data_IF_820649147810
#
_entry.id   IF_820649147810
#
_cell.length_a   1.000
_cell.length_b   1.000
_cell.length_c   1.000
_cell.angle_alpha   90.00
_cell.angle_beta   90.00
_cell.angle_gamma   90.00
#
_symmetry.space_group_name_H-M   'P 1'
#
loop_
_entity.id
_entity.type
_entity.pdbx_description
1 polymer ?
#
# COMPACT_ATOMS: atom_id res chain seq x y z
N UNK A 1 -21.41 3.93 13.25
CA UNK A 1 -20.09 3.83 13.18
C UNK A 1 -19.62 5.19 12.23
N UNK A 2 -19.09 5.90 12.73
CA UNK A 2 -18.13 6.94 11.99
C UNK A 2 -16.64 5.98 11.50
N UNK A 3 -16.74 6.13 9.91
CA UNK A 3 -14.90 5.94 9.75
C UNK A 3 -14.44 7.08 9.36
N UNK A 4 -13.28 6.60 10.51
CA UNK A 4 -11.99 7.73 10.39
C UNK A 4 -12.02 8.16 8.80
N UNK A 5 -12.25 9.10 9.19
CA UNK A 5 -11.69 10.69 7.67
C UNK A 5 -10.06 10.22 7.70
N UNK A 6 -9.88 10.02 7.04
CA UNK A 6 -8.42 10.30 6.70
C UNK A 6 -8.42 11.80 6.25
N UNK A 7 -7.86 12.29 6.94
CA UNK A 7 -7.05 13.76 6.61
C UNK A 7 -5.63 13.98 5.86
N UNK A 8 -5.43 15.26 5.37
CA UNK A 8 -3.74 15.25 4.58
C UNK A 8 -2.97 15.19 5.22
N UNK A 9 -3.01 15.53 6.67
CA UNK A 9 -2.07 15.04 7.54
C UNK A 9 -1.74 13.57 8.49
N UNK A 10 -1.91 12.63 7.31
CA UNK A 10 -1.78 11.19 7.56
C UNK A 10 -0.53 10.66 6.90
N UNK A 11 0.58 10.81 7.40
CA UNK A 11 2.05 10.11 7.14
C UNK A 11 1.28 8.42 6.26
N UNK A 12 1.23 8.36 5.12
CA UNK A 12 0.72 7.07 4.70
C UNK A 12 2.23 6.82 4.60
N UNK A 13 2.57 5.20 4.78
CA UNK A 13 4.16 4.54 4.51
C UNK A 13 3.36 3.45 4.04
N UNK A 14 3.99 2.89 2.34
CA UNK A 14 3.20 1.66 1.81
C UNK A 14 4.41 0.95 1.42
N UNK A 15 4.52 0.02 1.78
CA UNK A 15 5.65 -0.83 1.12
C UNK A 15 4.72 -2.43 0.85
N UNK A 16 5.33 -2.60 -0.60
CA UNK A 16 5.01 -3.91 -1.47
C UNK A 16 6.40 -5.28 -0.71
N UNK A 17 5.92 -6.31 -0.40
CA UNK A 17 6.78 -7.12 0.12
C UNK A 17 6.77 -8.08 -0.64
N UNK A 18 7.70 -9.04 -1.25
CA UNK A 18 7.99 -10.34 -2.00
C UNK A 18 7.88 -11.11 -0.41
N UNK A 19 7.44 -12.53 -0.95
CA UNK A 19 7.43 -13.86 0.22
C UNK A 19 8.61 -14.30 -0.45
N UNK A 20 9.36 -13.41 -1.04
CA UNK A 20 10.94 -14.07 -1.06
C UNK A 20 12.26 -12.78 -0.16
N UNK A 21 11.25 -12.18 0.81
CA UNK A 21 12.06 -10.81 1.29
C UNK A 21 12.19 -9.49 0.08
N UNK A 22 12.31 -9.42 -0.98
CA UNK A 22 12.35 -8.08 -1.70
C UNK A 22 11.50 -7.06 -1.25
N UNK A 23 11.64 -5.87 -0.86
CA UNK A 23 11.38 -4.76 -0.65
C UNK A 23 10.90 -3.94 -1.89
N UNK A 24 9.85 -3.43 -1.77
CA UNK A 24 9.46 -1.89 -3.48
C UNK A 24 8.59 -0.66 -2.41
N UNK A 25 8.97 0.30 -2.41
CA UNK A 25 8.53 1.52 -1.84
C UNK A 25 7.34 1.43 -3.25
N UNK A 26 6.23 1.44 -3.22
CA UNK A 26 5.27 2.12 -4.05
C UNK A 26 4.70 3.18 -4.25
N UNK A 27 4.64 3.80 -4.84
CA UNK A 27 3.90 5.09 -5.55
C UNK A 27 2.36 5.03 -5.39
N UNK A 28 2.23 6.11 -4.52
CA UNK A 28 0.17 6.42 -4.03
C UNK A 28 0.17 7.47 -4.35
N UNK A 29 -0.89 7.76 -4.68
CA UNK A 29 -2.08 9.05 -4.74
C UNK A 29 -2.99 9.08 -3.73
N UNK A 30 -3.04 9.73 -2.95
CA UNK A 30 -4.19 10.19 -1.76
C UNK A 30 -5.18 11.31 -2.25
N UNK A 31 -6.47 10.83 -2.09
CA UNK A 31 -7.59 12.11 -2.56
C UNK A 31 -8.98 11.38 -1.32
N UNK A 32 -8.53 12.31 -0.43
CA UNK A 32 -9.74 12.21 0.57
C UNK A 32 -9.16 10.97 1.16
N UNK A 33 -10.70 9.85 1.64
CA UNK A 33 -10.26 8.69 1.55
C UNK A 33 -9.65 7.56 1.11
N UNK A 34 -9.49 8.00 -0.12
CA UNK A 34 -9.30 7.38 -1.17
C UNK A 34 -7.39 6.64 -1.70
N UNK A 35 -7.04 5.65 -1.54
CA UNK A 35 -5.28 5.60 -1.72
C UNK A 35 -5.20 5.17 -2.87
N UNK A 36 -5.11 5.45 -4.23
CA UNK A 36 -4.53 5.00 -5.27
C UNK A 36 -3.23 4.49 -5.12
N UNK A 37 -2.89 3.20 -5.33
CA UNK A 37 -1.47 2.27 -5.65
C UNK A 37 -1.04 2.53 -7.32
N UNK A 38 0.17 2.90 -7.54
CA UNK A 38 0.73 2.82 -8.65
C UNK A 38 1.81 1.58 -9.24
N UNK A 39 0.94 1.15 -9.65
CA UNK A 39 2.74 -0.47 -10.01
C UNK A 39 3.09 -0.19 -11.52
N UNK A 40 2.81 0.78 -11.95
CA UNK A 40 3.35 1.07 -13.56
C UNK A 40 4.67 0.95 -14.12
N UNK A 41 5.18 1.49 -12.36
CA UNK A 41 7.02 1.39 -12.31
C UNK A 41 7.16 0.56 -12.08
N UNK A 42 6.62 -0.68 -11.56
CA UNK A 42 7.27 -1.72 -10.55
C UNK A 42 7.16 -2.77 -11.51
N UNK A 43 8.28 -3.69 -12.23
CA UNK A 43 8.74 -5.06 -13.04
C UNK A 43 8.41 -5.70 -11.52
N UNK A 44 7.12 -6.50 -11.38
CA UNK A 44 7.07 -7.46 -10.31
C UNK A 44 7.45 -8.54 -10.76
N UNK A 45 7.97 -10.12 -10.62
CA UNK A 45 8.00 -11.42 -10.82
C UNK A 45 6.44 -12.04 -10.32
N UNK A 46 6.26 -12.95 -10.69
CA UNK A 46 5.01 -13.74 -10.70
C UNK A 46 5.35 -14.12 -9.39
N UNK A 47 4.04 -14.07 -8.83
CA UNK A 47 4.11 -14.71 -7.00
C UNK A 47 3.51 -13.81 -6.01
N UNK A 48 3.41 -14.19 -4.48
CA UNK A 48 2.27 -13.76 -3.84
C UNK A 48 3.41 -12.38 -3.32
N UNK A 49 2.86 -11.42 -2.97
CA UNK A 49 3.03 -9.81 -2.31
C UNK A 49 2.61 -9.74 -1.71
N UNK A 50 2.91 -8.90 -0.06
CA UNK A 50 2.08 -8.75 1.06
C UNK A 50 2.04 -6.77 0.91
N UNK A 51 1.54 -5.91 0.36
CA UNK A 51 1.05 -4.51 0.99
C UNK A 51 1.17 -4.20 2.19
N UNK A 52 2.00 -3.27 2.81
CA UNK A 52 2.17 -3.53 4.35
C UNK A 52 2.52 -2.11 4.50
N UNK A 53 1.56 -1.12 4.96
CA UNK A 53 1.34 0.16 5.51
C UNK A 53 0.78 0.71 7.22
N UNK A 54 0.99 1.94 7.07
CA UNK A 54 0.46 2.93 7.97
C UNK A 54 -0.33 4.08 6.87
N UNK A 55 -1.64 4.09 7.59
CA UNK A 55 -2.44 5.40 7.35
C UNK A 55 -3.36 6.09 8.28
N UNK A 56 -2.95 7.18 9.08
CA UNK A 56 -3.65 7.75 10.25
C UNK A 56 -3.20 6.59 11.60
N UNK A 57 -2.28 5.97 11.88
CA UNK A 57 -2.14 5.30 12.87
C UNK A 57 -2.76 4.09 12.56
N UNK A 58 -3.29 3.47 11.60
CA UNK A 58 -4.32 2.45 11.44
C UNK A 58 -2.99 1.42 10.61
N UNK A 59 -2.76 0.17 11.07
CA UNK A 59 -2.15 -0.72 9.78
C UNK A 59 -3.37 -0.87 8.87
N UNK A 60 -2.17 -0.85 7.73
CA UNK A 60 -2.70 -1.76 6.51
C UNK A 60 -2.45 -2.92 6.08
N UNK A 61 -2.50 -4.06 5.70
CA UNK A 61 -2.09 -5.29 5.59
C UNK A 61 -3.39 -6.03 4.23
N UNK A 62 -2.72 -6.06 2.99
CA UNK A 62 -2.91 -6.78 1.97
C UNK A 62 -2.71 -7.71 1.42
N UNK A 63 -3.02 -8.33 0.33
CA UNK A 63 -2.62 -9.57 -0.50
C UNK A 63 -2.86 -9.33 -1.71
N UNK A 64 -1.39 -9.10 -2.38
CA UNK A 64 -1.30 -9.33 -3.78
C UNK A 64 -0.90 -10.25 -4.78
N UNK A 65 -1.64 -11.29 -5.77
CA UNK A 65 -1.27 -12.03 -6.57
C UNK A 65 -0.80 -11.23 -7.89
N UNK A 66 0.68 -12.03 -8.12
CA UNK A 66 0.79 -11.37 -9.50
C UNK A 66 1.08 -12.84 -10.13
N UNK A 67 0.34 -13.20 -11.47
CA UNK A 67 0.58 -14.04 -12.21
C UNK A 67 1.42 -13.83 -13.39
#
# INVERSE_FOLDING_TARGET
MLVPQLTEDMAVSLSLVSTTGQQFQVPFTSQGTEITLEFSSLTLLPGLYVLRGMAGGHSIVTRLWVD
#
